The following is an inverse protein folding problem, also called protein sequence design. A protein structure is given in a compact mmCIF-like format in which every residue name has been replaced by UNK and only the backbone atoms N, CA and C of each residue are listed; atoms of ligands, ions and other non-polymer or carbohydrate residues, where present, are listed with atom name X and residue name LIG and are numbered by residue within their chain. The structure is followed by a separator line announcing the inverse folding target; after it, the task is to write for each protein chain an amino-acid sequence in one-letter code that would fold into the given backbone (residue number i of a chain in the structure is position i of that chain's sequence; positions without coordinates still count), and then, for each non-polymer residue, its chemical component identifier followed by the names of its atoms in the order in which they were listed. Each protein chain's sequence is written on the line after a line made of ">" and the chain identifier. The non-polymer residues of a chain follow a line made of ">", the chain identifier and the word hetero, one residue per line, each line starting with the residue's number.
data_IF_061007132353
#
_entry.id   IF_061007132353
#
_cell.length_a   1.000
_cell.length_b   1.000
_cell.length_c   1.000
_cell.angle_alpha   90.00
_cell.angle_beta   90.00
_cell.angle_gamma   90.00
#
_symmetry.space_group_name_H-M   'P 1'
#
loop_
_entity.id
_entity.type
_entity.pdbx_description
1 polymer ?
#
# COMPACT_ATOMS: atom_id res chain seq x y z
N UNK A 1 -3.73 1.35 9.00
CA UNK A 1 -3.39 0.25 7.71
C UNK A 1 -1.83 0.78 7.43
N UNK A 2 -0.73 -0.45 7.19
CA UNK A 2 0.45 -0.26 6.65
C UNK A 2 0.76 -0.07 5.54
N UNK A 3 1.33 1.06 5.24
CA UNK A 3 2.08 0.63 3.89
C UNK A 3 4.07 0.77 3.50
N UNK A 4 4.32 0.37 2.53
CA UNK A 4 5.63 0.78 2.38
C UNK A 4 5.63 0.79 0.82
N UNK A 5 7.26 1.38 0.35
CA UNK A 5 7.43 0.92 -0.87
C UNK A 5 8.98 0.39 -1.08
N UNK A 6 8.75 -1.11 -1.95
CA UNK A 6 9.84 -1.46 -2.03
C UNK A 6 10.84 -0.95 -3.56
N UNK A 7 11.93 -1.54 -3.67
CA UNK A 7 12.69 -1.24 -5.05
C UNK A 7 12.90 -2.50 -5.33
N UNK A 8 12.48 -2.89 -6.57
CA UNK A 8 12.42 -3.72 -7.06
C UNK A 8 13.79 -4.23 -8.10
N UNK A 9 14.64 -5.33 -8.62
CA UNK A 9 15.71 -5.06 -9.26
C UNK A 9 16.36 -4.54 -10.11
N UNK A 10 14.95 -4.16 -11.13
CA UNK A 10 15.07 -3.23 -12.04
C UNK A 10 15.30 -2.01 -11.98
N UNK A 11 15.33 -1.76 -10.80
CA UNK A 11 15.60 -0.09 -10.11
C UNK A 11 14.53 0.42 -9.83
N UNK A 12 13.15 -0.13 -10.03
CA UNK A 12 11.86 0.86 -9.92
C UNK A 12 11.29 0.77 -8.62
N UNK A 13 10.46 1.39 -8.29
CA UNK A 13 9.69 0.96 -6.80
C UNK A 13 8.14 0.65 -6.94
N UNK A 14 7.71 0.04 -6.34
CA UNK A 14 6.55 -0.75 -5.93
C UNK A 14 6.28 -0.35 -4.50
N UNK A 15 4.96 0.14 -4.51
CA UNK A 15 4.22 0.56 -3.07
C UNK A 15 3.63 -0.74 -3.04
N UNK A 16 3.43 -1.02 -1.85
CA UNK A 16 2.58 -1.81 -1.64
C UNK A 16 1.71 -1.69 0.15
N UNK A 17 1.26 -2.43 0.36
CA UNK A 17 -0.05 -2.33 0.95
C UNK A 17 0.40 -3.69 2.44
N UNK A 18 -0.33 -3.56 3.69
CA UNK A 18 -0.22 -5.03 4.82
C UNK A 18 -1.44 -5.38 4.53
N UNK A 19 -2.36 -6.32 4.49
CA UNK A 19 -3.30 -6.90 4.25
C UNK A 19 -3.22 -7.52 5.56
N UNK A 20 -4.19 -7.39 6.69
CA UNK A 20 -4.59 -8.23 7.98
C UNK A 20 -5.73 -9.16 7.84
N UNK A 21 -5.97 -9.88 8.48
CA UNK A 21 -6.89 -11.23 8.84
C UNK A 21 -7.40 -12.10 8.20
N UNK A 22 -6.55 -12.42 7.34
CA UNK A 22 -6.29 -13.36 6.24
C UNK A 22 -5.88 -14.99 7.43
N UNK A 23 -6.26 -16.03 6.63
CA UNK A 23 -6.26 -17.00 7.42
C UNK A 23 -4.56 -17.92 7.79
N UNK A 24 -3.65 -16.61 7.15
CA UNK A 24 -2.16 -17.13 7.01
C UNK A 24 -1.74 -15.68 7.84
N UNK A 25 -2.28 -15.20 8.47
CA UNK A 25 -2.03 -13.64 8.75
C UNK A 25 -1.39 -12.63 7.78
N UNK A 26 -0.39 -11.76 8.36
CA UNK A 26 -0.83 -10.60 7.30
C UNK A 26 0.53 -10.98 6.73
N UNK A 27 -0.32 -10.12 4.95
CA UNK A 27 0.65 -10.36 3.95
C UNK A 27 1.01 -8.82 3.41
N UNK A 28 2.11 -8.38 2.18
CA UNK A 28 2.36 -7.75 1.80
C UNK A 28 1.50 -7.83 0.47
N UNK A 29 0.89 -6.75 -0.29
CA UNK A 29 0.37 -6.74 -1.53
C UNK A 29 0.53 -5.48 -2.39
N UNK A 30 0.49 -5.91 -3.36
CA UNK A 30 1.12 -4.52 -4.37
C UNK A 30 -0.46 -3.53 -4.57
N UNK A 31 0.13 -2.27 -4.17
CA UNK A 31 -1.27 -1.37 -4.11
C UNK A 31 -2.00 -1.84 -5.84
N UNK A 32 -3.14 -1.80 -5.94
CA UNK A 32 -3.60 -1.66 -7.32
C UNK A 32 -3.68 -0.29 -7.83
N UNK A 33 -3.05 -0.17 -8.92
CA UNK A 33 -2.66 1.45 -9.55
C UNK A 33 -3.38 1.48 -11.00
N UNK A 34 -3.39 2.58 -11.78
CA UNK A 34 -3.81 2.50 -13.23
C UNK A 34 -3.27 2.00 -14.22
N UNK A 35 -1.98 1.68 -13.66
CA UNK A 35 -1.08 0.97 -14.49
C UNK A 35 -0.23 -0.09 -14.24
N UNK A 36 1.20 0.11 -14.12
CA UNK A 36 2.14 -1.21 -13.97
C UNK A 36 2.32 -1.31 -12.77
N UNK A 37 1.96 -0.54 -11.53
CA UNK A 37 1.87 -0.75 -10.26
C UNK A 37 3.59 -0.49 -10.08
N UNK A 38 4.16 0.08 -10.68
CA UNK A 38 5.79 0.56 -10.45
C UNK A 38 6.20 1.99 -10.91
N UNK A 39 7.00 2.39 -10.09
CA UNK A 39 7.29 3.97 -10.17
C UNK A 39 8.65 4.29 -10.51
N UNK A 40 9.31 4.85 -11.35
CA UNK A 40 10.58 5.26 -11.38
C UNK A 40 11.37 6.27 -10.55
N UNK A 41 10.64 6.85 -9.66
CA UNK A 41 11.00 7.44 -8.46
C UNK A 41 10.50 7.05 -7.23
N UNK A 42 11.02 7.18 -5.77
CA UNK A 42 10.81 6.59 -4.75
C UNK A 42 9.27 7.79 -4.23
N UNK A 43 9.27 9.15 -4.59
CA UNK A 43 9.15 10.00 -4.18
C UNK A 43 7.34 9.54 -4.92
N UNK A 44 7.68 9.37 -6.07
CA UNK A 44 6.33 8.60 -6.64
C UNK A 44 5.43 7.93 -5.57
N UNK A 45 6.08 7.20 -5.27
CA UNK A 45 5.44 5.37 -5.23
C UNK A 45 4.92 5.88 -3.56
N UNK A 46 5.35 6.90 -3.11
CA UNK A 46 5.10 7.09 -2.20
C UNK A 46 4.08 7.89 -1.94
N UNK A 47 3.83 8.65 -2.74
CA UNK A 47 2.78 9.77 -2.73
C UNK A 47 1.57 8.45 -2.97
N UNK A 48 1.75 7.82 -3.92
CA UNK A 48 0.58 6.36 -4.23
C UNK A 48 -0.03 6.17 -2.96
N UNK A 49 1.07 5.84 -2.21
CA UNK A 49 0.92 4.83 -1.04
C UNK A 49 0.30 6.25 0.42
N UNK A 50 0.21 7.71 -0.03
CA UNK A 50 -0.47 8.07 1.06
C UNK A 50 -1.80 8.22 0.25
N UNK A 51 -2.16 8.27 -1.15
CA UNK A 51 -2.91 8.40 -1.15
C UNK A 51 -3.49 6.67 -1.31
N UNK A 52 -3.70 5.81 -1.75
CA UNK A 52 -4.15 4.86 -1.38
C UNK A 52 -4.57 4.67 0.12
N UNK A 53 -3.73 4.70 1.14
CA UNK A 53 -4.23 4.45 2.41
C UNK A 53 -5.31 5.81 3.04
N UNK A 54 -5.56 6.91 2.63
CA UNK A 54 -6.26 7.60 2.20
C UNK A 54 -7.87 7.47 1.85
N UNK A 55 -7.69 6.94 0.89
CA UNK A 55 -8.69 6.14 0.10
C UNK A 55 -9.38 4.53 1.10
N UNK A 56 -8.62 4.05 1.83
CA UNK A 56 -8.74 3.07 2.17
C UNK A 56 -8.26 3.10 4.11
N UNK A 57 -9.13 3.95 4.01
CA UNK A 57 -8.77 4.35 5.72
C UNK A 57 -10.02 3.65 6.05
N UNK A 58 -9.97 3.16 7.36
CA UNK A 58 -11.01 2.73 7.88
C UNK A 58 -12.18 3.64 8.28
N UNK A 59 -13.33 2.95 8.08
CA UNK A 59 -14.76 3.96 8.62
C UNK A 59 -14.93 4.09 10.22
N UNK A 60 -14.92 5.79 10.16
CA UNK A 60 -14.89 5.99 11.86
C UNK A 60 -15.79 5.00 12.41
N UNK A 61 -14.52 4.96 13.77
CA UNK A 61 -15.38 3.59 14.70
C UNK A 61 -15.98 5.24 15.49
N UNK A 62 -17.23 4.99 15.70
CA UNK A 62 -17.21 6.30 16.86
C UNK A 62 -17.75 5.75 17.99
N UNK A 63 -17.54 4.14 18.19
CA UNK A 63 -17.79 3.42 19.27
C UNK A 63 -17.25 1.59 19.12
N UNK A 64 -16.02 1.48 20.08
CA UNK A 64 -15.72 0.36 19.90
C UNK A 64 -15.72 -0.53 21.36
N UNK A 65 -16.05 -1.89 21.18
CA UNK A 65 -16.28 -2.26 22.84
C UNK A 65 -15.66 -3.51 22.64
#
# INVERSE_FOLDING_TARGET
>A
MKVRVIQKENGYFEPQYLKDGSKFGSMWCEVPTNGNGIYATMDHAIEVCKEWKEKHKEPNVVWEG
#
